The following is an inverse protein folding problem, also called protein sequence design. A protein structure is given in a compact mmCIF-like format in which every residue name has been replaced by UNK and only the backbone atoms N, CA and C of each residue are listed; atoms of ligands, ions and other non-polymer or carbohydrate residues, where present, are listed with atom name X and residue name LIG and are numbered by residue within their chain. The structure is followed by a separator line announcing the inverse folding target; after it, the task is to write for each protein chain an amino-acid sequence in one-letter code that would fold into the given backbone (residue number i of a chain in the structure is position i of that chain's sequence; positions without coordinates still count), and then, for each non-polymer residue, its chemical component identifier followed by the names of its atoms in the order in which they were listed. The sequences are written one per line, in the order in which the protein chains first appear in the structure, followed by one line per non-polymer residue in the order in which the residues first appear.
data_IF_539602019752
#
_entry.id   IF_539602019752
#
_cell.length_a   1.000
_cell.length_b   1.000
_cell.length_c   1.000
_cell.angle_alpha   90.00
_cell.angle_beta   90.00
_cell.angle_gamma   90.00
#
_symmetry.space_group_name_H-M   'P 1'
#
loop_
_entity.id
_entity.type
_entity.pdbx_description
1 polymer ?
#
# COMPACT_ATOMS: atom_id res chain seq x y z
N UNK A 1 -15.38 -2.20 4.95
CA UNK A 1 -15.74 -0.86 5.17
C UNK A 1 -14.07 -0.35 5.77
N UNK A 2 -13.52 0.53 5.21
CA UNK A 2 -12.03 0.62 5.67
C UNK A 2 -11.76 2.19 5.86
N UNK A 3 -11.14 2.17 7.62
CA UNK A 3 -10.34 3.29 7.60
C UNK A 3 -9.27 3.74 6.85
N UNK A 4 -9.99 5.10 6.13
CA UNK A 4 -8.84 5.75 5.30
C UNK A 4 -8.04 6.66 5.69
N UNK A 5 -6.52 6.66 5.27
CA UNK A 5 -6.24 7.71 4.86
C UNK A 5 -6.26 8.67 3.49
N UNK A 6 -6.24 9.71 3.28
CA UNK A 6 -5.43 10.43 2.15
C UNK A 6 -4.21 11.84 2.21
N UNK A 7 -3.40 11.19 1.85
CA UNK A 7 -2.24 11.50 2.03
C UNK A 7 -1.63 11.93 0.60
N UNK A 8 -0.80 13.37 0.05
CA UNK A 8 -0.47 13.55 -1.19
C UNK A 8 1.17 13.34 -0.77
N UNK A 9 1.45 12.99 -1.69
CA UNK A 9 2.73 12.44 -1.92
C UNK A 9 3.44 12.97 -2.87
N UNK A 10 4.84 13.91 -3.11
CA UNK A 10 5.17 14.63 -4.01
C UNK A 10 6.46 13.77 -4.20
N UNK A 11 6.09 13.73 -5.92
CA UNK A 11 7.29 13.12 -6.67
C UNK A 11 8.53 14.30 -7.46
N UNK A 12 9.66 14.06 -6.56
CA UNK A 12 10.50 15.08 -6.87
C UNK A 12 11.83 14.49 -6.55
N UNK A 13 13.17 14.72 -7.27
CA UNK A 13 14.61 14.48 -7.01
C UNK A 13 15.16 15.33 -5.90
N UNK A 14 14.71 16.43 -5.34
CA UNK A 14 14.79 17.00 -3.66
C UNK A 14 14.91 16.34 -2.88
N UNK A 15 16.12 16.27 -1.93
CA UNK A 15 15.89 15.49 -0.66
C UNK A 15 14.69 16.28 -0.08
N UNK A 16 13.72 15.53 0.94
CA UNK A 16 12.82 16.65 1.36
C UNK A 16 12.45 16.13 2.84
N UNK A 17 11.58 16.72 3.94
CA UNK A 17 11.75 15.96 5.04
C UNK A 17 10.79 15.55 5.03
N UNK A 18 10.08 14.21 5.73
CA UNK A 18 9.06 13.44 5.59
C UNK A 18 7.86 13.67 5.69
N UNK A 19 6.96 13.58 4.82
CA UNK A 19 5.41 14.21 5.19
C UNK A 19 5.02 13.23 6.00
N UNK A 20 4.74 14.51 7.64
CA UNK A 20 4.29 13.76 8.55
C UNK A 20 2.51 14.20 7.51
N UNK A 21 1.67 12.68 7.81
CA UNK A 21 0.44 12.33 7.43
C UNK A 21 0.01 12.68 8.56
N UNK A 22 -0.06 12.59 9.70
CA UNK A 22 -0.95 12.60 10.94
C UNK A 22 -1.86 11.33 11.22
N UNK A 23 -1.71 10.42 10.30
CA UNK A 23 -2.49 9.60 10.62
C UNK A 23 -1.87 8.60 11.78
N UNK A 24 -3.20 7.92 12.61
CA UNK A 24 -2.94 7.02 13.47
C UNK A 24 -3.91 5.92 13.83
N UNK A 25 -3.24 4.39 13.22
CA UNK A 25 -3.94 3.62 13.35
C UNK A 25 -4.13 2.76 14.40
N UNK A 26 -4.79 2.06 14.96
CA UNK A 26 -4.44 1.55 15.99
C UNK A 26 -4.83 -0.21 15.97
N UNK A 27 -4.24 -0.74 16.82
CA UNK A 27 -4.04 -2.20 16.68
C UNK A 27 -5.35 -3.14 16.83
N UNK A 28 -6.38 -2.61 16.76
CA UNK A 28 -7.42 -3.20 16.01
C UNK A 28 -8.23 -2.75 15.14
N UNK A 29 -7.38 -2.09 13.91
CA UNK A 29 -7.56 -1.51 12.94
C UNK A 29 -7.64 -3.15 11.36
N UNK A 30 -7.46 -4.31 11.98
CA UNK A 30 -7.22 -5.40 11.20
C UNK A 30 -8.41 -5.43 10.32
N UNK A 31 -7.49 -5.55 8.77
CA UNK A 31 -8.24 -5.56 7.81
C UNK A 31 -8.40 -3.98 7.40
N UNK A 32 -8.74 -3.37 8.14
CA UNK A 32 -9.29 -2.09 8.01
C UNK A 32 -8.52 -0.97 7.79
N UNK A 33 -7.07 -0.84 7.79
CA UNK A 33 -6.12 -0.19 7.87
C UNK A 33 -5.55 0.30 6.82
N UNK A 34 -6.12 1.45 5.63
CA UNK A 34 -5.97 1.59 4.59
C UNK A 34 -5.19 3.15 4.61
N UNK A 35 -3.98 2.67 3.76
CA UNK A 35 -2.83 4.38 3.88
C UNK A 35 -3.22 4.25 1.51
N UNK A 36 -4.28 5.27 1.96
CA UNK A 36 -4.77 5.78 0.01
C UNK A 36 -3.58 7.47 0.03
N UNK A 37 -2.80 7.22 -1.20
CA UNK A 37 -1.76 8.82 -1.65
C UNK A 37 -2.32 9.14 -2.75
N UNK A 38 -2.03 9.70 -3.06
CA UNK A 38 -1.83 10.73 -4.26
C UNK A 38 -0.46 11.16 -5.00
N UNK A 39 -0.38 10.78 -5.58
CA UNK A 39 1.01 10.83 -6.37
C UNK A 39 1.20 11.89 -7.07
N UNK A 40 2.17 13.02 -6.63
CA UNK A 40 1.97 13.77 -7.78
C UNK A 40 3.56 14.66 -8.43
N UNK A 41 3.67 15.35 -9.10
CA UNK A 41 5.02 16.00 -9.19
C UNK A 41 4.95 17.26 -8.37
N UNK A 42 6.19 18.28 -8.18
CA UNK A 42 6.32 19.36 -7.15
C UNK A 42 5.61 20.12 -7.55
N UNK A 43 4.76 20.49 -8.77
CA UNK A 43 3.77 21.18 -8.78
C UNK A 43 2.08 20.94 -8.69
N UNK A 44 2.13 19.84 -8.22
CA UNK A 44 0.85 19.17 -7.68
C UNK A 44 0.11 18.57 -8.89
N UNK A 45 0.45 18.38 -10.07
CA UNK A 45 -0.17 17.93 -11.45
C UNK A 45 -0.01 16.32 -10.90
N UNK A 46 -0.85 15.53 -11.08
CA UNK A 46 -0.80 13.82 -10.74
C UNK A 46 0.02 13.23 -11.57
N UNK A 47 0.67 12.51 -10.83
CA UNK A 47 1.52 11.48 -11.42
C UNK A 47 0.56 10.12 -12.15
N UNK A 48 0.87 10.43 -13.57
CA UNK A 48 0.15 9.08 -14.49
C UNK A 48 1.05 7.91 -14.43
N UNK A 49 0.22 6.67 -14.25
CA UNK A 49 0.92 5.64 -13.88
C UNK A 49 0.19 4.78 -15.11
N UNK A 50 1.19 4.44 -16.06
CA UNK A 50 1.08 3.41 -17.13
C UNK A 50 0.77 2.38 -16.69
N UNK A 51 -0.28 1.94 -17.52
CA UNK A 51 -0.21 0.40 -17.57
C UNK A 51 1.05 -0.82 -17.71
N UNK A 52 1.19 -1.65 -16.60
CA UNK A 52 2.50 -2.37 -16.25
C UNK A 52 3.03 -1.42 -15.19
N UNK A 53 2.74 -0.35 -15.03
CA UNK A 53 3.13 0.07 -13.47
C UNK A 53 3.26 -0.36 -12.48
N UNK A 54 4.35 -0.53 -11.47
CA UNK A 54 4.10 -0.94 -9.65
C UNK A 54 4.53 -0.38 -9.14
N UNK A 55 4.08 -0.18 -8.07
CA UNK A 55 4.35 0.73 -7.06
C UNK A 55 4.73 0.54 -5.43
N UNK A 56 6.08 -0.16 -5.56
CA UNK A 56 6.78 -0.66 -3.86
C UNK A 56 6.08 0.27 -3.02
N UNK A 57 6.29 0.09 -1.38
CA UNK A 57 6.20 1.05 -0.73
C UNK A 57 6.88 0.20 0.31
N UNK A 58 7.98 0.64 0.70
CA UNK A 58 8.61 0.03 1.85
C UNK A 58 8.14 0.80 3.01
N UNK A 59 7.79 0.55 4.15
CA UNK A 59 7.43 0.62 5.63
C UNK A 59 8.93 0.00 6.18
N UNK A 60 9.19 1.07 7.87
CA UNK A 60 10.06 1.08 8.29
C UNK A 60 9.87 1.09 9.93
N UNK A 61 10.44 0.72 10.85
CA UNK A 61 10.04 0.85 12.46
C UNK A 61 11.33 0.38 13.07
N UNK A 62 11.60 0.72 14.09
CA UNK A 62 12.07 0.05 15.05
C UNK A 62 12.02 -1.16 15.58
N UNK A 63 12.85 -2.01 15.83
CA UNK A 63 13.06 -3.67 16.25
C UNK A 63 14.27 -3.38 16.94
N UNK A 64 13.89 -4.58 18.09
CA UNK A 64 15.11 -4.61 19.30
C UNK A 64 15.61 -6.08 18.49
N UNK A 65 15.32 -7.03 17.78
CA UNK A 65 14.91 -8.30 17.15
C UNK A 65 15.68 -7.94 15.97
N UNK A 66 15.33 -7.28 15.29
CA UNK A 66 16.16 -6.66 13.69
C UNK A 66 17.62 -6.53 13.19
N UNK A 67 18.33 -7.11 12.63
CA UNK A 67 19.63 -7.06 12.31
C UNK A 67 19.74 -5.46 12.06
N UNK A 68 20.59 -4.15 12.70
CA UNK A 68 20.78 -3.24 12.52
C UNK A 68 19.39 -1.95 13.10
N UNK A 69 18.30 -2.85 13.55
CA UNK A 69 17.63 -2.23 14.92
C UNK A 69 16.16 -1.88 14.16
N UNK A 70 16.05 -2.11 13.28
CA UNK A 70 15.27 -1.58 12.74
C UNK A 70 14.17 -2.53 11.71
N UNK A 71 12.92 -3.10 11.98
CA UNK A 71 12.17 -3.81 11.22
C UNK A 71 12.13 -3.02 9.11
N UNK A 72 11.77 -3.95 8.19
CA UNK A 72 10.89 -3.68 7.58
C UNK A 72 10.05 -4.63 6.75
N UNK A 73 8.56 -3.86 6.20
CA UNK A 73 7.67 -4.48 5.47
C UNK A 73 7.59 -3.91 4.50
N UNK A 74 7.10 -4.84 3.51
CA UNK A 74 7.54 -4.44 1.90
C UNK A 74 5.76 -4.41 1.54
N UNK A 75 5.18 -3.56 0.72
CA UNK A 75 4.00 -3.79 0.31
C UNK A 75 4.64 -3.51 -1.32
N UNK A 76 3.43 -3.71 -2.07
CA UNK A 76 3.14 -3.47 -3.44
C UNK A 76 1.55 -2.79 -3.16
N UNK A 77 1.43 -1.10 -3.85
CA UNK A 77 0.57 -0.74 -3.98
C UNK A 77 -0.81 -1.33 -4.90
N UNK A 78 -1.82 -1.19 -4.47
CA UNK A 78 -2.71 -1.30 -5.33
C UNK A 78 -3.07 -0.24 -6.35
N UNK A 79 -2.97 0.10 -7.53
CA UNK A 79 -3.31 0.94 -8.21
C UNK A 79 -4.48 1.63 -8.15
N UNK A 80 -5.22 2.63 -7.53
CA UNK A 80 -6.60 3.06 -7.50
C UNK A 80 -7.12 3.47 -8.95
N UNK A 81 -6.56 4.56 -9.12
CA UNK A 81 -6.74 5.75 -10.19
C UNK A 81 -5.19 6.19 -11.27
N UNK A 82 -4.94 5.25 -12.27
CA UNK A 82 -3.99 5.64 -12.78
C UNK A 82 -3.48 6.90 -13.18
N UNK A 83 -4.91 7.27 -13.54
CA UNK A 83 -4.88 8.64 -14.07
C UNK A 83 -4.26 9.43 -13.22
N UNK A 84 -5.15 9.88 -12.23
CA UNK A 84 -4.84 10.91 -10.86
C UNK A 84 -3.73 10.27 -9.99
N UNK A 85 -2.58 9.11 -10.44
CA UNK A 85 -1.90 8.41 -9.37
C UNK A 85 -2.24 8.18 -8.16
N UNK A 86 -3.24 7.62 -8.08
CA UNK A 86 -4.08 6.85 -6.79
C UNK A 86 -3.71 5.76 -6.44
N UNK A 87 -3.22 5.66 -5.55
CA UNK A 87 -2.67 4.07 -5.20
C UNK A 87 -2.62 3.93 -3.61
N UNK A 88 -3.01 2.45 -3.31
CA UNK A 88 -3.51 2.59 -1.59
C UNK A 88 -2.72 0.82 -0.89
N UNK A 89 -2.48 0.83 -0.05
CA UNK A 89 -2.20 -0.47 0.97
C UNK A 89 -3.28 -0.58 1.85
N UNK A 90 -3.40 -1.87 2.34
CA UNK A 90 -3.79 -2.17 3.80
C UNK A 90 -2.89 -3.14 4.04
N UNK A 91 -3.01 -1.99 5.92
CA UNK A 91 -1.65 -2.64 6.26
C UNK A 91 -2.12 -4.23 6.98
N UNK A 92 -0.75 -5.05 6.84
CA UNK A 92 -1.67 -6.71 7.57
C UNK A 92 -1.69 -6.04 8.95
N UNK A 93 -1.91 -7.70 9.67
CA UNK A 93 -2.00 -7.29 10.52
C UNK A 93 -1.01 -7.81 11.88
N UNK A 94 0.23 -7.73 11.24
CA UNK A 94 1.38 -8.44 11.82
C UNK A 94 1.90 -6.94 12.09
N UNK A 95 1.93 -5.91 10.93
CA UNK A 95 2.12 -4.26 11.79
C UNK A 95 2.10 -3.68 12.36
N UNK A 96 0.39 -3.93 12.67
CA UNK A 96 -0.60 -3.17 13.49
C UNK A 96 0.34 -3.90 15.29
N UNK A 97 1.36 -4.66 14.88
CA UNK A 97 1.81 -5.63 16.41
C UNK A 97 2.65 -4.13 16.96
N UNK A 98 3.02 -3.10 16.11
CA UNK A 98 4.00 -2.14 16.07
C UNK A 98 3.10 -1.30 17.15
N UNK A 99 4.05 -0.16 17.74
CA UNK A 99 3.33 0.39 18.38
C UNK A 99 4.62 1.91 18.50
N UNK A 100 4.14 2.81 17.77
CA UNK A 100 4.94 3.48 17.72
C UNK A 100 4.82 4.20 16.03
N UNK A 101 6.16 5.31 15.51
CA UNK A 101 6.22 5.71 14.25
C UNK A 101 6.64 5.00 13.47
N UNK A 102 6.32 4.82 12.23
CA UNK A 102 6.50 4.25 11.44
C UNK A 102 6.88 4.95 9.67
N UNK A 103 7.87 4.55 9.12
CA UNK A 103 8.53 5.59 9.20
C UNK A 103 8.26 4.75 7.46
N UNK A 104 7.44 5.51 5.73
CA UNK A 104 7.38 5.00 4.45
C UNK A 104 8.13 5.92 3.83
N UNK A 105 8.63 4.87 2.86
CA UNK A 105 8.93 4.99 1.47
C UNK A 105 8.22 4.64 0.16
N UNK A 106 7.78 5.45 -0.85
CA UNK A 106 7.37 5.07 -2.00
C UNK A 106 8.04 4.97 -3.38
N UNK A 107 8.25 4.04 -4.11
CA UNK A 107 9.09 3.76 -5.30
C UNK A 107 7.83 3.67 -6.98
N UNK A 108 8.48 3.90 -7.80
CA UNK A 108 7.29 3.67 -8.93
C UNK A 108 8.43 2.93 -9.84
N UNK A 109 7.85 1.66 -10.06
CA UNK A 109 8.50 1.16 -11.73
C UNK A 109 7.71 0.93 -12.59
N UNK A 110 7.98 1.15 -13.33
CA UNK A 110 7.46 1.89 -14.82
C UNK A 110 7.92 0.30 -15.67
N UNK A 111 7.15 -0.14 -16.89
CA UNK A 111 7.29 -1.43 -17.67
C UNK A 111 8.30 -1.21 -18.49
N UNK A 112 9.37 -0.42 -18.42
CA UNK A 112 10.18 -0.05 -19.47
C UNK A 112 11.57 -0.21 -18.84
N UNK A 113 11.89 -0.60 -17.80
CA UNK A 113 12.53 -0.99 -16.40
C UNK A 113 13.48 -0.05 -16.32
N UNK A 114 12.27 1.63 -15.98
CA UNK A 114 13.08 2.68 -15.52
C UNK A 114 12.11 2.68 -13.92
N UNK A 115 12.88 3.02 -12.66
CA UNK A 115 12.05 2.77 -11.87
C UNK A 115 12.53 4.60 -11.17
N UNK A 116 12.14 4.76 -10.18
CA UNK A 116 11.79 5.92 -9.71
C UNK A 116 12.27 6.06 -7.75
N UNK A 117 13.10 6.37 -7.02
CA UNK A 117 12.93 6.90 -5.97
C UNK A 117 12.43 8.28 -5.79
N UNK A 118 11.26 8.28 -5.30
CA UNK A 118 9.90 9.36 -5.66
C UNK A 118 10.55 10.85 -4.27
N UNK A 119 11.65 9.94 -3.31
CA UNK A 119 11.89 11.23 -2.47
C UNK A 119 10.39 11.46 -1.67
N UNK A 120 9.22 10.47 -2.03
CA UNK A 120 7.90 10.52 -1.39
C UNK A 120 8.31 10.19 0.13
N UNK A 121 9.00 10.14 0.98
CA UNK A 121 9.09 9.73 2.47
C UNK A 121 7.97 9.86 3.22
N UNK A 122 7.36 9.69 4.08
CA UNK A 122 5.63 9.48 4.62
C UNK A 122 5.83 9.23 6.17
N UNK A 123 5.15 9.83 7.68
CA UNK A 123 5.19 9.03 8.55
C UNK A 123 3.84 8.84 9.01
N UNK A 124 3.72 8.05 9.68
CA UNK A 124 2.40 7.70 10.45
C UNK A 124 2.53 6.73 11.76
N UNK A 125 1.38 6.83 12.53
CA UNK A 125 1.81 6.45 13.97
C UNK A 125 0.83 4.80 14.21
N UNK A 126 1.23 4.01 14.74
CA UNK A 126 0.75 3.17 15.18
C UNK A 126 0.37 3.16 16.90
N UNK A 127 -0.89 3.07 17.12
CA UNK A 127 -1.05 3.26 18.99
C UNK A 127 -1.99 1.80 18.92
N UNK A 128 -1.45 1.21 20.57
CA UNK A 128 -2.24 0.32 20.75
C UNK A 128 -3.93 0.73 21.27
N UNK A 129 -4.73 -0.29 20.73
CA UNK A 129 -6.54 -0.38 21.26
C UNK A 129 -6.08 -0.56 22.94
N UNK A 130 -7.06 0.28 23.72
CA UNK A 130 -7.39 -0.29 25.19
C UNK A 130 -7.96 -1.63 25.26
N UNK A 131 -8.76 -2.38 24.15
CA UNK A 131 -9.28 -3.53 24.36
C UNK A 131 -8.71 -4.77 23.75
N UNK A 132 -7.13 -4.49 23.61
CA UNK A 132 -6.25 -5.46 22.63
C UNK A 132 -5.59 -5.76 23.88
N UNK A 133 -5.50 -7.05 24.27
CA UNK A 133 -5.13 -7.67 25.83
C UNK A 133 -3.57 -8.10 24.94
N UNK A 134 -3.44 -8.33 23.44
CA UNK A 134 -1.97 -8.71 23.00
C UNK A 134 -1.70 -7.95 22.12
N UNK A 135 -0.48 -7.74 21.19
CA UNK A 135 -0.25 -7.66 19.97
C UNK A 135 -0.14 -8.77 19.27
N UNK A 136 -0.74 -8.59 18.06
CA UNK A 136 -0.05 -9.39 16.85
C UNK A 136 1.43 -10.00 16.58
N UNK A 137 1.93 -10.83 16.28
CA UNK A 137 3.22 -11.01 16.14
C UNK A 137 4.29 -10.08 15.23
N UNK A 138 5.13 -9.40 15.66
CA UNK A 138 5.27 -8.28 14.48
C UNK A 138 6.73 -9.31 14.07
N UNK A 139 6.90 -9.27 12.65
CA UNK A 139 8.04 -9.84 12.15
C UNK A 139 8.64 -8.61 11.54
N UNK A 140 10.23 -8.76 11.97
CA UNK A 140 11.45 -8.10 11.54
C UNK A 140 11.26 -7.58 10.08
N UNK A 141 10.61 -8.42 9.20
CA UNK A 141 10.85 -8.57 7.79
C UNK A 141 9.55 -9.15 7.41
N UNK A 142 8.50 -8.11 6.44
CA UNK A 142 7.27 -8.69 5.90
C UNK A 142 7.65 -8.62 4.06
N UNK A 143 6.57 -8.91 3.62
CA UNK A 143 6.79 -8.51 2.00
C UNK A 143 5.11 -8.85 1.56
N UNK A 144 4.34 -8.00 1.41
CA UNK A 144 2.89 -8.48 0.86
C UNK A 144 2.37 -8.44 -0.34
N UNK A 145 3.72 -8.37 -1.57
CA UNK A 145 3.66 -8.85 -2.88
C UNK A 145 3.04 -10.04 -3.39
N UNK A 146 3.28 -10.66 -2.88
CA UNK A 146 2.63 -12.20 -3.10
C UNK A 146 0.54 -12.11 -2.80
N UNK A 147 0.07 -12.15 -1.77
CA UNK A 147 -1.19 -11.55 -1.25
C UNK A 147 -1.95 -10.81 -2.71
N UNK A 148 -1.18 -9.86 -2.93
CA UNK A 148 -2.07 -8.97 -4.19
C UNK A 148 -2.03 -9.32 -5.39
N UNK A 149 -0.93 -10.08 -5.65
CA UNK A 149 -0.64 -10.93 -7.09
C UNK A 149 -1.96 -12.26 -7.09
N UNK A 150 -2.45 -12.24 -5.88
CA UNK A 150 -3.22 -13.62 -5.60
C UNK A 150 -4.85 -13.23 -5.75
N UNK A 151 -5.05 -11.90 -5.09
CA UNK A 151 -6.19 -11.26 -5.46
C UNK A 151 -6.54 -10.68 -6.65
N UNK A 152 -5.23 -10.40 -7.46
CA UNK A 152 -5.56 -9.93 -9.14
C UNK A 152 -5.85 -11.28 -9.50
N UNK A 153 -5.56 -12.30 -9.53
CA UNK A 153 -5.72 -14.06 -10.06
C UNK A 153 -7.14 -13.78 -9.94
N UNK A 154 -7.45 -14.07 -8.32
CA UNK A 154 -8.52 -14.33 -8.32
C UNK A 154 -9.47 -13.26 -8.89
N UNK A 155 -9.49 -11.98 -9.15
CA UNK A 155 -10.14 -11.32 -9.64
C UNK A 155 -10.50 -11.52 -11.21
N UNK A 156 -9.47 -11.75 -11.99
CA UNK A 156 -9.66 -12.45 -13.10
C UNK A 156 -10.22 -13.65 -13.51
N UNK A 157 -9.93 -14.84 -12.19
CA UNK A 157 -10.91 -15.88 -12.72
C UNK A 157 -12.61 -15.48 -12.15
N UNK A 158 -12.72 -14.86 -11.43
CA UNK A 158 -13.86 -14.19 -11.31
C UNK A 158 -14.78 -13.60 -12.53
N UNK A 159 -14.31 -12.08 -13.15
CA UNK A 159 -14.36 -11.80 -14.02
C UNK A 159 -14.74 -12.52 -15.60
N UNK A 160 -13.89 -13.57 -15.51
CA UNK A 160 -13.98 -14.49 -16.71
C UNK A 160 -14.99 -15.35 -16.42
N UNK A 161 -15.35 -15.99 -15.56
CA UNK A 161 -16.28 -16.86 -15.11
C UNK A 161 -17.65 -16.15 -15.28
N UNK A 162 -17.77 -15.00 -15.22
CA UNK A 162 -19.32 -14.10 -15.61
C UNK A 162 -19.20 -13.95 -17.08
N UNK A 163 -18.16 -13.50 -17.59
CA UNK A 163 -18.04 -13.40 -19.31
C UNK A 163 -18.53 -14.50 -19.81
N UNK A 164 -18.09 -15.87 -19.33
CA UNK A 164 -18.20 -16.98 -20.22
C UNK A 164 -19.85 -17.17 -19.58
N UNK A 165 -20.28 -17.33 -18.62
CA UNK A 165 -21.73 -17.32 -18.03
C UNK A 165 -22.79 -16.35 -19.08
N UNK A 166 -22.41 -15.37 -19.11
CA UNK A 166 -23.10 -14.42 -20.34
C UNK A 166 -23.30 -14.98 -21.54
N UNK A 167 -22.43 -15.59 -22.36
CA UNK A 167 -21.68 -15.81 -23.87
C UNK A 167 -22.82 -16.64 -23.79
N UNK A 168 -22.75 -18.16 -22.93
CA UNK A 168 -23.59 -19.30 -22.64
C UNK A 168 -24.74 -18.87 -22.69
N UNK A 169 -25.17 -17.64 -21.74
CA UNK A 169 -27.19 -17.76 -21.80
C UNK A 169 -27.23 -16.60 -22.77
N UNK A 170 -26.41 -16.00 -23.81
CA UNK A 170 -26.72 -15.51 -25.15
C UNK A 170 -26.84 -16.10 -26.22
N UNK A 171 -26.36 -17.39 -26.19
CA UNK A 171 -26.37 -18.62 -27.42
C UNK A 171 -27.52 -19.33 -27.12
N UNK A 172 -27.69 -19.52 -25.97
CA UNK A 172 -29.53 -20.43 -25.49
C UNK A 172 -30.79 -19.48 -25.77
N UNK A 173 -30.48 -18.18 -25.78
CA UNK A 173 -31.63 -17.22 -26.02
C UNK A 173 -31.74 -17.11 -27.90
N UNK A 174 -31.02 -17.81 -28.84
CA UNK A 174 -30.62 -17.56 -30.25
C UNK A 174 -31.43 -19.01 -31.14
#
# INVERSE_FOLDING_TARGET
MFKINESIIVIQAEATSPNKTNVVFWSHDRGTAKLRMKLVRKNGIPQSLPEGTTVPIRLIFRSATAEGGYGKHDYLATVEDPVNGIVSIVLEDNILGYVGTVEGSVYIDFPNDRSLDTAGRFTFDIKRSPIDDSTPELEDYYFNGFSQTIDKIEKILADGKLEIEQKISESETQ
#
